data_IF_423416915280
#
_entry.id   IF_423416915280
#
_cell.length_a   1.000
_cell.length_b   1.000
_cell.length_c   1.000
_cell.angle_alpha   90.00
_cell.angle_beta   90.00
_cell.angle_gamma   90.00
#
_symmetry.space_group_name_H-M   'P 1'
#
loop_
_entity.id
_entity.type
_entity.pdbx_description
1 polymer ?
#
# COMPACT_ATOMS: atom_id res chain seq x y z
N UNK A 1 10.97 18.22 11.94
CA UNK A 1 11.95 18.65 11.16
C UNK A 1 13.41 17.98 11.74
N UNK A 2 13.67 17.20 11.11
CA UNK A 2 14.88 16.48 11.73
C UNK A 2 16.37 17.56 11.23
N UNK A 3 16.92 18.36 12.17
CA UNK A 3 18.11 19.53 12.26
C UNK A 3 19.39 19.15 11.96
N UNK A 4 20.13 18.64 10.78
CA UNK A 4 21.10 18.42 10.14
C UNK A 4 21.89 19.63 10.80
N UNK A 5 22.89 19.92 11.93
CA UNK A 5 23.78 21.00 12.08
C UNK A 5 24.78 20.32 11.64
N UNK A 6 25.31 20.58 10.47
CA UNK A 6 26.36 20.68 9.58
C UNK A 6 27.62 21.49 9.38
N UNK A 7 27.84 21.19 10.76
CA UNK A 7 29.20 23.03 11.34
C UNK A 7 29.85 22.04 12.51
N UNK A 8 31.17 21.33 12.32
CA UNK A 8 32.02 21.63 13.04
C UNK A 8 32.21 21.21 15.11
N UNK A 9 30.74 20.33 15.41
CA UNK A 9 30.79 20.04 16.65
C UNK A 9 31.01 18.56 16.62
N UNK A 10 31.58 18.12 17.50
CA UNK A 10 31.40 16.58 17.67
C UNK A 10 30.19 16.07 18.50
N UNK A 11 29.79 15.72 17.75
CA UNK A 11 27.98 15.66 17.98
C UNK A 11 28.59 13.77 19.22
N UNK A 12 28.13 14.21 19.92
CA UNK A 12 28.43 13.06 21.32
C UNK A 12 27.39 11.36 20.73
N UNK A 13 28.45 10.22 21.45
CA UNK A 13 28.17 9.15 20.83
C UNK A 13 26.30 8.93 21.51
N UNK A 14 26.13 9.93 22.69
CA UNK A 14 24.85 9.34 23.05
C UNK A 14 23.58 10.46 21.73
N UNK A 15 24.24 12.19 21.55
CA UNK A 15 23.34 12.17 20.75
C UNK A 15 23.31 11.62 19.69
N UNK A 16 24.23 11.04 18.56
CA UNK A 16 24.13 9.97 17.75
C UNK A 16 22.76 8.78 17.85
N UNK A 17 22.65 8.55 18.78
CA UNK A 17 21.94 7.21 20.01
C UNK A 17 20.32 7.50 19.79
N UNK A 18 20.02 8.77 20.50
CA UNK A 18 19.06 9.31 20.31
C UNK A 18 18.17 9.57 19.46
N UNK A 19 19.18 10.22 18.10
CA UNK A 19 18.61 10.66 16.96
C UNK A 19 18.25 9.22 16.09
N UNK A 20 18.92 8.24 16.28
CA UNK A 20 19.00 7.11 15.73
C UNK A 20 17.44 6.38 16.22
N UNK A 21 16.97 6.31 17.27
CA UNK A 21 15.94 5.97 18.11
C UNK A 21 14.84 6.77 17.58
N UNK A 22 14.54 8.69 17.40
CA UNK A 22 13.66 9.21 16.54
C UNK A 22 13.55 8.64 15.62
N UNK A 23 14.48 8.38 14.87
CA UNK A 23 14.24 8.19 13.39
C UNK A 23 13.39 6.78 13.14
N UNK A 24 13.87 5.39 14.03
CA UNK A 24 13.65 4.58 14.04
C UNK A 24 11.85 4.86 14.49
N UNK A 25 11.53 5.34 15.18
CA UNK A 25 10.08 5.44 16.25
C UNK A 25 9.19 6.22 14.68
N UNK A 26 10.06 7.26 14.06
CA UNK A 26 8.99 8.04 12.61
C UNK A 26 9.39 7.07 11.88
N UNK A 27 9.73 5.98 11.79
CA UNK A 27 9.48 5.52 10.32
C UNK A 27 8.46 4.25 11.25
N UNK A 28 8.46 3.37 12.28
CA UNK A 28 7.81 2.99 11.97
C UNK A 28 6.05 3.32 12.24
N UNK A 29 5.89 4.61 12.62
CA UNK A 29 4.85 5.31 12.48
C UNK A 29 4.51 5.50 11.42
N UNK A 30 4.95 5.70 10.24
CA UNK A 30 5.20 6.14 9.08
C UNK A 30 4.54 4.90 8.42
N UNK A 31 4.87 3.72 8.45
CA UNK A 31 4.57 2.31 8.39
C UNK A 31 2.90 1.69 8.50
N UNK A 32 3.01 2.10 10.37
CA UNK A 32 2.03 1.76 10.46
C UNK A 32 0.83 2.68 10.03
N UNK A 33 0.90 3.79 9.76
CA UNK A 33 -0.40 5.34 8.81
C UNK A 33 -0.46 3.88 8.28
N UNK A 34 0.68 3.33 6.83
CA UNK A 34 0.66 3.24 5.68
C UNK A 34 -0.26 1.59 5.68
N UNK A 35 -0.12 0.79 6.53
CA UNK A 35 -0.94 -0.30 6.73
C UNK A 35 -2.20 0.00 7.00
N UNK A 36 -2.27 0.77 7.97
CA UNK A 36 -4.04 1.36 8.27
C UNK A 36 -4.31 1.60 6.97
N UNK A 37 -3.95 2.41 5.86
CA UNK A 37 -4.55 2.87 4.22
C UNK A 37 -4.89 1.70 3.51
N UNK A 38 -3.47 1.07 3.61
CA UNK A 38 -4.07 -0.07 2.67
C UNK A 38 -5.24 -1.04 3.01
N UNK A 39 -5.36 -1.46 4.64
CA UNK A 39 -6.66 -2.19 5.23
C UNK A 39 -7.88 -1.47 5.17
N UNK A 40 -7.93 -0.39 5.12
CA UNK A 40 -9.12 0.99 4.72
C UNK A 40 -9.45 0.08 3.52
N UNK A 41 -8.60 0.81 2.56
CA UNK A 41 -8.65 -0.20 1.43
C UNK A 41 -9.17 -0.94 0.54
N UNK A 42 -8.45 -2.16 1.58
CA UNK A 42 -9.08 -3.41 0.91
C UNK A 42 -11.07 -3.34 1.56
N UNK A 43 -11.12 -2.93 3.01
CA UNK A 43 -12.14 -3.03 3.85
C UNK A 43 -13.26 -2.44 2.31
N UNK A 44 -13.16 -1.64 1.95
CA UNK A 44 -13.65 -0.69 0.95
C UNK A 44 -14.42 -1.46 0.15
N UNK A 45 -13.45 -2.45 -1.01
CA UNK A 45 -13.82 -2.98 -2.00
C UNK A 45 -14.31 -4.94 -1.22
N UNK A 46 -14.32 -5.15 -0.02
CA UNK A 46 -14.79 -6.27 0.71
C UNK A 46 -15.65 -7.15 -0.06
N UNK A 47 -16.97 -6.19 0.16
CA UNK A 47 -18.39 -6.69 -0.17
C UNK A 47 -18.19 -6.71 -2.01
N UNK A 48 -17.35 -6.36 -2.90
CA UNK A 48 -17.38 -6.44 -4.46
C UNK A 48 -17.65 -8.09 -4.48
N UNK A 49 -18.07 -8.44 -5.36
CA UNK A 49 -18.60 -9.95 -6.19
C UNK A 49 -17.53 -10.24 -6.69
N UNK A 50 -16.05 -9.30 -7.06
CA UNK A 50 -15.17 -9.65 -7.57
C UNK A 50 -13.88 -9.31 -6.53
N UNK A 51 -14.35 -9.56 -5.28
CA UNK A 51 -13.04 -9.14 -4.29
C UNK A 51 -12.18 -10.26 -4.68
N UNK A 52 -12.36 -11.54 -4.51
CA UNK A 52 -11.64 -12.43 -5.17
C UNK A 52 -10.28 -13.09 -5.71
N UNK A 53 -10.72 -11.44 -7.02
CA UNK A 53 -9.52 -11.62 -8.22
C UNK A 53 -8.66 -10.67 -6.99
N UNK A 54 -8.49 -9.92 -6.41
CA UNK A 54 -7.55 -9.05 -5.68
C UNK A 54 -6.86 -10.13 -4.63
N UNK A 55 -7.41 -10.58 -3.47
CA UNK A 55 -7.29 -11.82 -2.66
C UNK A 55 -6.21 -12.88 -3.51
N UNK A 56 -6.86 -13.34 -4.62
CA UNK A 56 -6.12 -14.08 -5.20
C UNK A 56 -4.91 -13.27 -6.28
N UNK A 57 -4.86 -12.10 -6.69
CA UNK A 57 -3.56 -11.67 -7.10
C UNK A 57 -2.31 -11.05 -6.24
N UNK A 58 -2.73 -10.72 -5.34
CA UNK A 58 -2.10 -10.19 -4.31
C UNK A 58 -2.00 -10.39 -2.87
N UNK A 59 -3.18 -11.15 -2.28
CA UNK A 59 -3.09 -11.86 -1.09
C UNK A 59 -2.84 -13.19 -0.69
N UNK A 60 -2.04 -14.01 -1.53
CA UNK A 60 -2.57 -15.36 -1.67
C UNK A 60 -1.00 -15.56 -0.49
N UNK A 61 -1.52 -16.59 0.59
CA UNK A 61 -0.46 -17.14 1.57
C UNK A 61 0.88 -17.53 0.32
N UNK A 62 2.31 -17.72 0.57
CA UNK A 62 3.15 -18.37 0.25
C UNK A 62 4.11 -18.02 -1.21
N UNK A 63 2.85 -16.57 -1.52
CA UNK A 63 3.91 -16.17 -2.87
C UNK A 63 3.03 -16.15 -4.01
N UNK A 64 2.23 -17.38 -4.61
CA UNK A 64 1.68 -18.11 -5.28
C UNK A 64 0.99 -16.85 -5.93
N UNK A 65 1.30 -15.99 -6.85
CA UNK A 65 0.42 -15.28 -7.51
C UNK A 65 -0.50 -15.53 -8.99
N UNK A 66 -1.60 -15.37 -8.93
CA UNK A 66 -2.12 -15.96 -9.70
C UNK A 66 -2.50 -15.24 -11.10
N UNK A 67 -2.04 -15.88 -12.45
CA UNK A 67 -2.44 -15.20 -13.47
C UNK A 67 -4.13 -14.79 -13.87
N UNK A 68 -4.25 -14.26 -14.78
CA UNK A 68 -5.91 -13.43 -14.98
C UNK A 68 -6.80 -14.45 -15.94
N UNK A 69 -5.67 -15.70 -16.69
CA UNK A 69 -5.81 -16.83 -16.93
C UNK A 69 -6.04 -17.73 -15.86
N UNK A 70 -5.41 -18.08 -14.78
CA UNK A 70 -5.87 -19.15 -13.35
C UNK A 70 -6.95 -18.52 -12.83
N UNK A 71 -6.88 -17.03 -12.83
CA UNK A 71 -8.04 -16.07 -11.42
C UNK A 71 -9.33 -16.71 -12.94
N UNK A 72 -9.32 -16.39 -14.33
CA UNK A 72 -10.86 -16.49 -14.87
C UNK A 72 -11.64 -17.92 -14.82
N UNK A 73 -10.07 -19.36 -15.03
CA UNK A 73 -10.97 -20.66 -14.75
C UNK A 73 -11.17 -20.54 -13.49
N UNK A 74 -10.67 -20.38 -11.86
CA UNK A 74 -11.09 -20.72 -10.95
C UNK A 74 -12.48 -20.00 -10.39
N UNK A 75 -12.87 -18.52 -11.39
CA UNK A 75 -14.03 -17.80 -11.31
C UNK A 75 -15.14 -18.20 -11.95
N UNK A 76 -14.88 -19.10 -13.36
CA UNK A 76 -15.59 -18.93 -14.20
C UNK A 76 -16.57 -17.97 -15.03
N UNK A 77 -15.18 -17.38 -15.04
CA UNK A 77 -15.43 -15.76 -16.12
C UNK A 77 -14.58 -15.71 -17.12
N UNK A 78 -14.75 -14.95 -17.81
CA UNK A 78 -13.99 -14.49 -18.94
C UNK A 78 -12.71 -13.88 -18.60
N UNK A 79 -11.71 -14.11 -19.15
CA UNK A 79 -10.29 -13.07 -18.87
C UNK A 79 -10.50 -11.44 -19.04
N UNK A 80 -11.49 -11.35 -20.18
CA UNK A 80 -11.74 -9.91 -20.19
C UNK A 80 -12.82 -9.56 -19.09
N UNK A 81 -13.24 -9.85 -18.43
CA UNK A 81 -14.15 -9.80 -17.42
C UNK A 81 -13.56 -9.26 -16.01
N UNK A 82 -12.31 -10.69 -15.83
CA UNK A 82 -11.48 -10.62 -14.67
C UNK A 82 -10.73 -9.00 -15.17
N UNK A 83 -10.08 -9.05 -15.97
CA UNK A 83 -9.46 -7.72 -16.39
C UNK A 83 -9.65 -6.22 -16.25
N UNK A 84 -10.69 -6.29 -16.85
CA UNK A 84 -11.75 -4.80 -17.14
C UNK A 84 -11.94 -4.79 -15.40
N UNK A 85 -12.51 -5.51 -14.24
CA UNK A 85 -13.01 -5.75 -13.05
C UNK A 85 -11.82 -5.36 -12.16
N UNK A 86 -10.78 -6.19 -12.07
CA UNK A 86 -9.38 -6.21 -11.72
C UNK A 86 -9.05 -4.05 -11.39
N UNK A 87 -8.88 -3.93 -12.70
CA UNK A 87 -8.59 -2.27 -12.72
C UNK A 87 -9.33 -1.50 -12.31
N UNK A 88 -10.89 -1.81 -12.10
CA UNK A 88 -12.00 -0.99 -11.38
C UNK A 88 -11.71 -0.84 -9.96
N UNK A 89 -11.62 -2.27 -9.34
CA UNK A 89 -11.15 -2.41 -8.03
C UNK A 89 -9.83 -1.54 -7.57
N UNK A 90 -8.87 -1.87 -8.78
CA UNK A 90 -7.48 -1.03 -7.63
C UNK A 90 -7.58 0.03 -8.27
N UNK A 91 -8.31 0.80 -9.05
CA UNK A 91 -9.15 2.44 -9.37
C UNK A 91 -9.68 2.88 -8.17
N UNK A 92 -10.61 2.01 -7.46
CA UNK A 92 -11.05 2.41 -6.31
C UNK A 92 -10.30 2.31 -5.14
N UNK A 93 -9.36 1.36 -4.79
CA UNK A 93 -8.27 1.32 -3.66
C UNK A 93 -7.88 2.37 -4.16
N UNK A 94 -6.82 2.89 -5.46
CA UNK A 94 -6.14 4.04 -5.38
C UNK A 94 -6.66 5.39 -4.68
N UNK A 95 -7.62 5.58 -4.83
CA UNK A 95 -8.60 6.95 -4.28
C UNK A 95 -8.26 6.83 -2.73
N UNK A 96 -8.12 5.58 -1.84
CA UNK A 96 -7.92 5.75 -0.47
C UNK A 96 -6.24 5.66 -0.54
N UNK A 97 -5.81 4.75 -1.15
CA UNK A 97 -4.36 4.83 -0.86
C UNK A 97 -3.84 6.08 -1.25
N UNK A 98 -3.84 6.44 -2.21
CA UNK A 98 -3.25 8.03 -2.55
C UNK A 98 -4.53 9.20 -2.94
N UNK A 99 -5.27 9.37 -1.62
CA UNK A 99 -5.80 10.90 -1.79
C UNK A 99 -5.45 12.51 -2.17
N UNK A 100 -3.98 12.31 -1.66
CA UNK A 100 -3.60 13.84 -2.47
C UNK A 100 -2.93 13.79 -4.03
N UNK A 101 -2.47 12.47 -4.59
CA UNK A 101 -1.96 12.23 -6.24
C UNK A 101 -3.40 12.75 -6.89
N UNK A 102 -4.93 12.79 -6.71
CA UNK A 102 -5.52 12.73 -7.04
C UNK A 102 -6.22 14.51 -7.05
N UNK A 103 -5.93 15.12 -6.16
CA UNK A 103 -5.92 16.62 -6.37
C UNK A 103 -5.14 17.38 -6.93
N UNK A 104 -3.83 16.86 -7.40
CA UNK A 104 -3.20 17.48 -7.66
C UNK A 104 -3.63 17.16 -9.87
N UNK A 105 -4.46 15.72 -9.84
CA UNK A 105 -4.96 15.56 -11.37
C UNK A 105 -6.05 16.67 -11.83
N UNK A 106 -6.84 17.09 -11.04
CA UNK A 106 -8.04 18.11 -10.75
C UNK A 106 -7.83 19.48 -10.67
N UNK A 107 -6.65 19.91 -9.83
CA UNK A 107 -6.46 21.09 -9.70
C UNK A 107 -5.88 21.91 -11.44
#
# INVERSE_FOLDING_TARGET
IVVYQTSGGNISGHDRYINLIEKYELEKLETSREIKRIENALDKIKNDRYYPIIKLKYLTDHGERYNEERIAEKLDRDRSTITRNKSRLINTMKTILFPESIREFNA
#
